data_IF_062233089189
#
_entry.id   IF_062233089189
#
_cell.length_a   1.000
_cell.length_b   1.000
_cell.length_c   1.000
_cell.angle_alpha   90.00
_cell.angle_beta   90.00
_cell.angle_gamma   90.00
#
_symmetry.space_group_name_H-M   'P 1'
#
loop_
_entity.id
_entity.type
_entity.pdbx_description
1 polymer ?
#
# COMPACT_ATOMS: atom_id res chain seq x y z
N UNK A 1 23.70 0.43 -6.45
CA UNK A 1 23.71 -0.50 -5.16
C UNK A 1 23.54 -1.87 -5.99
N UNK A 2 24.50 -2.61 -5.61
CA UNK A 2 24.62 -3.79 -5.08
C UNK A 2 23.41 -4.36 -4.92
N UNK A 3 22.63 -5.37 -5.85
CA UNK A 3 21.63 -6.54 -5.38
C UNK A 3 22.07 -6.95 -3.61
N UNK A 4 21.34 -7.08 -2.53
CA UNK A 4 21.61 -8.05 -1.51
C UNK A 4 20.90 -9.30 -1.63
N UNK A 5 20.82 -10.40 -1.99
CA UNK A 5 20.07 -11.43 -2.41
C UNK A 5 19.03 -12.10 -0.79
N UNK A 6 19.64 -11.05 -0.09
CA UNK A 6 19.23 -11.34 1.74
C UNK A 6 17.87 -10.45 2.07
N UNK A 7 18.03 -9.49 1.18
CA UNK A 7 16.65 -8.82 2.09
C UNK A 7 15.65 -8.83 1.65
N UNK A 8 14.08 -8.65 2.21
CA UNK A 8 13.19 -9.13 1.70
C UNK A 8 12.70 -8.21 0.80
N UNK A 9 12.63 -9.15 -0.09
CA UNK A 9 11.56 -8.68 -1.05
C UNK A 9 10.14 -9.25 -1.10
N UNK A 10 9.25 -8.38 -1.41
CA UNK A 10 7.89 -8.35 -1.44
C UNK A 10 6.94 -7.55 -2.68
N UNK A 11 6.12 -7.68 -3.27
CA UNK A 11 5.25 -7.27 -3.79
C UNK A 11 3.92 -7.75 -3.90
N UNK A 12 3.11 -6.12 -3.04
CA UNK A 12 1.29 -6.72 -3.52
C UNK A 12 0.73 -5.48 -4.31
N UNK A 13 -0.33 -5.62 -4.79
CA UNK A 13 -0.77 -4.94 -5.50
C UNK A 13 -2.42 -4.55 -5.65
N UNK A 14 -3.39 -3.44 -5.61
CA UNK A 14 -4.45 -3.33 -5.63
C UNK A 14 -4.32 -2.30 -6.52
N UNK A 15 -6.19 -2.56 -7.10
CA UNK A 15 -6.60 -1.47 -7.90
C UNK A 15 -8.01 -1.59 -7.94
N UNK A 16 -8.60 -0.80 -8.74
CA UNK A 16 -9.91 -0.25 -8.97
C UNK A 16 -10.12 0.57 -10.13
N UNK A 17 -11.39 0.60 -10.60
CA UNK A 17 -11.59 1.90 -11.62
C UNK A 17 -11.94 3.13 -10.72
N UNK A 18 -11.82 4.59 -11.12
CA UNK A 18 -12.44 5.34 -10.23
C UNK A 18 -13.66 6.12 -10.84
N UNK A 19 -14.18 6.89 -10.28
CA UNK A 19 -15.82 7.10 -11.21
C UNK A 19 -15.47 7.74 -12.42
N UNK A 20 -14.63 8.07 -13.18
CA UNK A 20 -14.71 8.51 -14.38
C UNK A 20 -14.08 6.87 -15.32
N UNK A 21 -14.11 6.37 -14.71
CA UNK A 21 -13.59 4.93 -15.11
C UNK A 21 -12.06 4.62 -15.57
N UNK A 22 -11.01 5.13 -14.90
CA UNK A 22 -9.70 5.03 -14.93
C UNK A 22 -9.12 4.38 -14.21
N UNK A 23 -8.42 3.38 -14.95
CA UNK A 23 -7.62 2.38 -13.28
C UNK A 23 -6.99 3.05 -12.67
N UNK A 24 -7.12 2.90 -11.71
CA UNK A 24 -6.29 3.33 -10.34
C UNK A 24 -5.63 2.03 -9.73
N UNK A 25 -4.47 2.11 -10.09
CA UNK A 25 -3.51 1.09 -9.46
C UNK A 25 -2.27 1.50 -8.58
N UNK A 26 -1.93 0.82 -7.49
CA UNK A 26 -1.27 0.58 -6.05
C UNK A 26 -0.19 -0.43 -6.06
N UNK A 27 1.05 -0.29 -6.15
CA UNK A 27 1.81 -1.56 -5.81
C UNK A 27 3.05 -0.80 -4.99
N UNK A 28 3.06 -2.06 -3.69
CA UNK A 28 3.64 -1.84 -2.82
C UNK A 28 4.83 -2.69 -2.77
N UNK A 29 6.11 -2.10 -2.83
CA UNK A 29 7.33 -3.32 -2.94
C UNK A 29 8.33 -2.90 -1.69
N UNK A 30 8.63 -4.14 -1.07
CA UNK A 30 9.74 -4.21 -0.37
C UNK A 30 11.10 -4.03 -0.80
N UNK A 31 11.81 -2.88 -0.25
CA UNK A 31 13.41 -2.79 -0.61
C UNK A 31 13.76 -2.88 0.79
N UNK A 32 14.82 -3.36 0.89
CA UNK A 32 16.19 -3.27 2.17
C UNK A 32 15.16 -2.71 3.76
N UNK A 33 13.79 -3.24 3.74
CA UNK A 33 13.10 -2.76 5.28
C UNK A 33 12.19 -2.13 5.12
N UNK A 34 12.19 -1.35 3.83
CA UNK A 34 11.04 -0.56 3.79
C UNK A 34 9.95 -0.73 2.33
N UNK A 35 8.91 -0.74 2.63
CA UNK A 35 7.54 -1.00 1.99
C UNK A 35 7.40 0.40 0.73
N UNK A 36 7.78 0.49 -0.03
CA UNK A 36 7.20 2.31 -1.05
C UNK A 36 6.40 1.61 -1.48
N UNK A 37 5.61 2.77 -1.82
CA UNK A 37 4.25 2.67 -2.54
C UNK A 37 4.58 3.47 -3.82
N UNK A 38 3.99 2.74 -4.79
CA UNK A 38 4.51 3.38 -6.23
C UNK A 38 2.67 3.40 -6.86
N UNK A 39 2.18 4.40 -7.22
CA UNK A 39 0.66 4.35 -7.63
C UNK A 39 0.43 4.89 -9.02
N UNK A 40 -0.36 4.85 -9.54
CA UNK A 40 -1.33 5.72 -10.38
C UNK A 40 -2.66 6.11 -10.62
N UNK A 41 -3.13 7.25 -10.57
CA UNK A 41 -4.41 7.35 -10.64
C UNK A 41 -5.17 8.04 -12.32
N UNK A 42 -6.33 8.31 -12.03
CA UNK A 42 -6.66 9.58 -13.20
C UNK A 42 -6.03 10.82 -13.52
N UNK A 43 -5.13 11.06 -11.94
CA UNK A 43 -5.23 12.35 -12.38
C UNK A 43 -3.31 12.55 -12.27
N UNK A 44 -2.56 11.28 -12.23
CA UNK A 44 -1.34 11.72 -11.73
C UNK A 44 -0.80 11.98 -12.53
N UNK A 45 -1.16 11.62 -14.33
CA UNK A 45 -0.13 11.46 -15.19
C UNK A 45 0.71 10.62 -15.46
N UNK A 46 1.06 9.52 -15.16
CA UNK A 46 1.84 8.71 -14.63
C UNK A 46 1.86 7.95 -13.28
N UNK A 47 3.11 7.09 -13.60
CA UNK A 47 3.63 6.54 -12.08
C UNK A 47 4.46 7.64 -11.29
N UNK A 48 3.53 7.82 -9.66
CA UNK A 48 3.99 8.83 -8.59
C UNK A 48 4.50 7.75 -7.61
N UNK A 49 5.21 8.42 -6.45
CA UNK A 49 5.60 7.84 -5.50
C UNK A 49 4.60 7.81 -4.07
N UNK A 50 4.23 7.18 -3.58
CA UNK A 50 3.33 7.49 -2.47
C UNK A 50 4.12 7.26 -1.25
N UNK A 51 3.52 6.49 0.08
CA UNK A 51 3.97 6.11 1.47
C UNK A 51 5.31 5.48 1.20
N UNK A 52 5.65 5.89 2.26
CA UNK A 52 6.83 4.47 2.94
C UNK A 52 6.42 3.86 4.34
N UNK A 53 6.62 2.57 4.47
CA UNK A 53 6.28 2.16 6.22
C UNK A 53 7.36 1.24 6.17
N UNK A 54 7.63 0.92 7.32
CA UNK A 54 8.95 0.23 7.89
C UNK A 54 8.27 -1.46 7.71
N UNK A 55 8.81 -2.13 7.59
CA UNK A 55 8.54 -3.59 7.25
C UNK A 55 9.12 -4.39 6.38
N UNK A 56 9.15 -5.84 5.89
CA UNK A 56 9.54 -6.51 5.46
C UNK A 56 8.69 -7.47 4.45
N UNK A 57 7.55 -7.61 5.08
CA UNK A 57 6.24 -8.17 3.63
C UNK A 57 5.35 -7.03 3.89
N UNK A 58 4.40 -7.10 2.92
CA UNK A 58 2.88 -6.72 2.68
C UNK A 58 2.02 -7.85 2.09
N UNK A 59 0.61 -7.25 2.80
CA UNK A 59 -0.70 -7.76 1.60
C UNK A 59 -1.26 -6.45 1.53
N UNK A 60 -2.06 -6.34 0.37
CA UNK A 60 -3.03 -5.29 0.44
C UNK A 60 -4.45 -5.77 0.01
N UNK A 61 -5.57 -4.50 0.67
CA UNK A 61 -6.78 -5.23 0.26
C UNK A 61 -6.98 -3.60 -0.36
N UNK A 62 -8.41 -3.78 -0.87
CA UNK A 62 -9.42 -2.85 -1.52
C UNK A 62 -10.65 -3.01 -1.70
N UNK A 63 -11.69 -1.93 -1.17
CA UNK A 63 -12.62 -2.14 -1.46
C UNK A 63 -14.06 -0.83 -1.16
N UNK A 64 -14.93 -0.89 -1.99
CA UNK A 64 -15.87 0.11 -1.94
C UNK A 64 -17.19 -0.05 -1.84
N UNK A 65 -17.36 1.36 -0.46
CA UNK A 65 -18.48 0.93 -0.31
C UNK A 65 -19.48 2.65 -0.22
N UNK A 66 -20.14 3.40 0.21
CA UNK A 66 -20.73 4.41 0.02
C UNK A 66 -20.21 5.46 0.47
N UNK A 67 -19.36 5.66 1.28
CA UNK A 67 -18.24 6.71 2.05
C UNK A 67 -17.02 6.84 0.64
N UNK A 68 -16.70 5.68 -0.60
CA UNK A 68 -15.63 5.84 -1.38
C UNK A 68 -15.18 4.52 -1.32
N UNK A 69 -13.42 4.29 -1.83
CA UNK A 69 -12.64 3.62 -1.76
C UNK A 69 -11.75 3.69 -0.31
N UNK A 70 -11.56 2.25 -0.12
CA UNK A 70 -10.85 2.07 1.11
C UNK A 70 -9.43 1.09 0.65
N UNK A 71 -8.57 1.27 1.62
CA UNK A 71 -7.25 0.21 1.34
C UNK A 71 -6.96 -0.07 2.47
N UNK A 72 -6.31 -1.46 2.96
CA UNK A 72 -6.10 -1.57 3.76
C UNK A 72 -4.50 -2.66 3.42
N UNK A 73 -3.72 -1.85 3.85
CA UNK A 73 -2.11 -2.38 3.42
C UNK A 73 -1.59 -2.91 5.36
N UNK A 74 -0.93 -4.25 5.17
CA UNK A 74 -0.95 -4.94 6.20
C UNK A 74 0.71 -4.92 6.04
N UNK A 75 1.78 -4.22 7.01
CA UNK A 75 2.68 -3.96 6.52
C UNK A 75 3.27 -5.18 8.26
N UNK A 76 4.46 -6.10 7.48
CA UNK A 76 5.38 -7.45 8.68
C UNK A 76 6.40 -6.66 9.06
N UNK A 77 6.51 -7.06 10.13
CA UNK A 77 8.27 -6.42 10.24
C UNK A 77 8.80 -6.89 12.01
N UNK A 78 9.47 -7.65 12.30
CA UNK A 78 9.95 -7.59 13.67
C UNK A 78 9.13 -8.73 14.11
N UNK A 79 8.73 -9.51 13.65
CA UNK A 79 7.08 -10.39 14.01
C UNK A 79 5.98 -9.87 14.45
N UNK A 80 5.75 -8.48 13.96
CA UNK A 80 4.50 -7.63 14.19
C UNK A 80 4.02 -7.68 13.09
N UNK A 81 2.30 -7.59 12.82
CA UNK A 81 1.70 -6.96 11.83
C UNK A 81 0.97 -5.71 11.90
N UNK A 82 1.00 -4.37 11.59
CA UNK A 82 0.82 -3.41 11.54
C UNK A 82 -0.11 -3.04 10.35
N UNK A 83 -1.88 -2.75 10.62
CA UNK A 83 -2.72 -2.52 9.40
C UNK A 83 -2.52 -0.61 9.37
N UNK A 84 -2.21 -0.40 8.01
CA UNK A 84 -2.39 0.81 7.76
C UNK A 84 -3.56 0.99 6.66
N UNK A 85 -4.59 2.30 7.23
CA UNK A 85 -6.01 2.17 6.62
C UNK A 85 -5.62 3.79 5.75
N UNK A 86 -5.97 3.71 4.27
CA UNK A 86 -6.44 4.79 3.31
C UNK A 86 -7.73 4.93 3.47
N UNK A 87 -8.50 5.60 3.84
CA UNK A 87 -9.84 5.61 3.80
C UNK A 87 -10.33 7.14 3.21
N UNK A 88 -11.61 6.84 2.33
CA UNK A 88 -12.11 8.17 1.54
C UNK A 88 -12.03 9.92 2.03
N UNK A 89 -11.38 10.37 1.77
CA UNK A 89 -11.14 11.81 2.41
C UNK A 89 -10.11 11.96 2.46
N UNK A 90 -9.01 10.79 3.21
CA UNK A 90 -7.96 11.25 4.22
C UNK A 90 -7.05 11.75 2.74
N UNK A 91 -5.99 12.04 3.34
CA UNK A 91 -4.88 12.87 2.56
C UNK A 91 -3.16 12.08 2.66
N UNK A 92 -3.63 10.84 4.26
CA UNK A 92 -2.61 10.40 4.52
C UNK A 92 -3.11 9.10 5.45
N UNK A 93 -2.35 7.94 5.09
CA UNK A 93 -2.54 6.76 5.86
C UNK A 93 -2.43 6.66 7.15
N UNK A 94 -3.72 6.17 8.02
CA UNK A 94 -3.62 6.02 9.68
C UNK A 94 -2.92 4.59 10.13
N UNK A 95 -2.61 4.24 11.10
CA UNK A 95 -2.62 2.98 12.03
C UNK A 95 -3.86 2.66 12.17
N UNK A 96 -4.39 1.56 11.69
CA UNK A 96 -5.63 0.61 12.12
C UNK A 96 -5.57 -0.07 13.09
N UNK A 97 -6.69 -0.83 13.27
CA UNK A 97 -6.92 -1.63 15.05
C UNK A 97 -6.52 -2.61 14.49
N UNK A 98 -6.28 -3.33 13.80
CA UNK A 98 -5.79 -5.12 13.41
C UNK A 98 -4.82 -5.49 14.25
N UNK A 99 -5.12 -6.70 14.80
CA UNK A 99 -4.38 -7.62 15.87
C UNK A 99 -4.35 -8.30 15.66
N UNK A 100 -3.00 -9.57 15.54
CA UNK A 100 -2.58 -10.81 15.82
C UNK A 100 -2.96 -11.87 17.02
N UNK A 101 -3.53 -10.93 17.71
CA UNK A 101 -4.07 -11.44 19.18
C UNK A 101 -5.48 -11.09 19.72
#
# INVERSE_FOLDING_TARGET
MSDMPSDPISTCVCNWFDANGSLEIHVFSSDNYKITERYTTSTSGGWVTGSIFDGQQASVTTWKDSAGQHMRLYVTGGGKTTEWCFDPGSTAWSVGQYSTS
#
